data_IF_950032047004
#
_entry.id   IF_950032047004
#
_cell.length_a   1.000
_cell.length_b   1.000
_cell.length_c   1.000
_cell.angle_alpha   90.00
_cell.angle_beta   90.00
_cell.angle_gamma   90.00
#
_symmetry.space_group_name_H-M   'P 1'
#
loop_
_entity.id
_entity.type
_entity.pdbx_description
1 polymer ?
#
# COMPACT_ATOMS: atom_id res chain seq x y z
N UNK A 1 -19.89 -7.23 2.95
CA UNK A 1 -18.24 -6.40 2.71
C UNK A 1 -18.43 -5.12 3.46
N UNK A 2 -17.56 -5.08 4.06
CA UNK A 2 -16.72 -3.81 5.06
C UNK A 2 -15.95 -3.33 4.62
N UNK A 3 -15.83 -2.19 4.53
CA UNK A 3 -14.89 -0.68 4.68
C UNK A 3 -13.72 -0.37 5.85
N UNK A 4 -12.86 -0.66 6.34
CA UNK A 4 -12.38 -0.34 7.30
C UNK A 4 -12.33 1.56 6.62
N UNK A 5 -11.89 2.15 7.72
CA UNK A 5 -12.07 3.62 8.06
C UNK A 5 -11.01 3.97 7.23
N UNK A 6 -11.54 5.14 6.08
CA UNK A 6 -10.47 5.99 5.11
C UNK A 6 -10.97 7.18 5.70
N UNK A 7 -10.27 8.09 6.16
CA UNK A 7 -10.01 9.57 6.31
C UNK A 7 -9.69 10.04 5.03
N UNK A 8 -9.75 8.92 4.25
CA UNK A 8 -9.00 10.05 2.97
C UNK A 8 -10.74 10.00 1.64
N UNK A 9 -11.58 9.58 2.02
CA UNK A 9 -12.93 10.54 1.37
C UNK A 9 -13.13 12.05 0.93
N UNK A 10 -12.40 12.75 1.87
CA UNK A 10 -11.91 14.45 2.06
C UNK A 10 -11.60 14.29 0.36
N UNK A 11 -10.24 13.32 -0.04
CA UNK A 11 -9.43 13.53 -0.74
C UNK A 11 -9.39 12.57 -1.92
N UNK A 12 -10.27 12.13 -1.90
CA UNK A 12 -10.28 11.28 -3.31
C UNK A 12 -11.72 11.66 -4.39
N UNK A 13 -10.54 12.10 -5.69
CA UNK A 13 -10.61 12.73 -6.66
C UNK A 13 -10.74 12.58 -7.74
N UNK A 14 -11.73 11.29 -8.01
CA UNK A 14 -12.20 10.74 -9.39
C UNK A 14 -13.92 10.22 -9.31
N UNK A 15 -14.33 10.30 -10.44
CA UNK A 15 -15.71 9.98 -11.05
C UNK A 15 -15.57 8.56 -11.04
N UNK A 16 -14.27 7.94 -11.28
CA UNK A 16 -14.03 6.75 -11.22
C UNK A 16 -13.51 5.84 -10.37
N UNK A 17 -12.83 6.40 -9.38
CA UNK A 17 -12.33 6.05 -8.24
C UNK A 17 -13.71 6.19 -7.40
N UNK A 18 -14.30 7.25 -7.45
CA UNK A 18 -15.83 7.03 -6.41
C UNK A 18 -16.70 5.74 -6.92
N UNK A 19 -16.61 5.81 -8.29
CA UNK A 19 -17.67 5.29 -8.30
C UNK A 19 -16.76 3.36 -8.72
N UNK A 20 -16.34 3.08 -8.76
CA UNK A 20 -16.08 1.75 -8.46
C UNK A 20 -16.46 0.55 -7.81
N UNK A 21 -16.93 1.10 -6.99
CA UNK A 21 -18.47 0.84 -6.17
C UNK A 21 -19.61 0.40 -7.04
N UNK A 22 -20.29 2.06 -7.26
CA UNK A 22 -21.38 1.83 -8.39
C UNK A 22 -21.17 0.87 -9.69
N UNK A 23 -19.77 0.87 -10.15
CA UNK A 23 -20.01 0.07 -11.56
C UNK A 23 -19.33 -1.17 -11.46
N UNK A 24 -19.02 -1.76 -10.35
CA UNK A 24 -19.25 -3.11 -10.07
C UNK A 24 -21.09 -3.61 -9.58
N UNK A 25 -21.27 -2.76 -8.90
CA UNK A 25 -22.81 -2.99 -8.41
C UNK A 25 -23.70 -2.76 -9.89
N UNK A 26 -23.05 -2.08 -10.54
CA UNK A 26 -23.94 -2.22 -11.92
C UNK A 26 -23.77 -3.70 -13.10
N UNK A 27 -22.39 -3.58 -12.42
CA UNK A 27 -21.78 -5.18 -13.71
C UNK A 27 -22.12 -6.35 -12.94
N UNK A 28 -22.75 -6.47 -11.45
CA UNK A 28 -22.66 -7.56 -10.68
C UNK A 28 -24.45 -7.35 -10.11
N UNK A 29 -25.32 -6.84 -11.11
CA UNK A 29 -26.65 -6.88 -10.51
C UNK A 29 -27.51 -8.44 -9.38
N UNK A 30 -26.18 -9.67 -9.47
CA UNK A 30 -26.95 -10.29 -8.73
C UNK A 30 -26.42 -10.48 -7.34
N UNK A 31 -25.05 -9.58 -6.73
CA UNK A 31 -24.90 -9.42 -5.70
C UNK A 31 -25.25 -7.84 -5.69
N UNK A 32 -26.05 -7.97 -4.21
CA UNK A 32 -26.34 -6.71 -2.73
C UNK A 32 -24.79 -6.47 -2.66
N UNK A 33 -24.54 -4.73 -2.59
CA UNK A 33 -23.18 -4.48 -2.15
C UNK A 33 -23.45 -3.58 -0.87
N UNK A 34 -23.07 -3.61 0.38
CA UNK A 34 -23.44 -3.22 1.23
C UNK A 34 -21.79 -2.64 1.87
N UNK A 35 -21.14 -1.28 2.00
CA UNK A 35 -20.43 -0.59 2.48
C UNK A 35 -20.79 -0.51 3.84
N UNK A 36 -19.68 -1.09 4.88
CA UNK A 36 -20.02 -0.48 6.12
C UNK A 36 -18.70 0.19 6.41
N UNK A 37 -19.32 2.04 6.99
CA UNK A 37 -17.95 2.98 7.09
C UNK A 37 -17.97 3.16 8.31
N UNK A 38 -17.18 3.84 8.74
CA UNK A 38 -17.44 4.49 10.37
C UNK A 38 -17.65 6.16 9.73
N UNK A 39 -17.72 6.56 9.18
CA UNK A 39 -18.17 7.88 8.64
C UNK A 39 -18.86 8.18 7.20
N UNK A 40 -20.04 9.02 6.77
CA UNK A 40 -20.80 9.03 6.02
C UNK A 40 -19.72 9.80 4.78
N UNK A 41 -19.24 10.31 5.09
CA UNK A 41 -18.14 10.79 4.05
C UNK A 41 -16.97 9.92 3.42
N UNK A 42 -16.83 8.85 3.82
CA UNK A 42 -16.54 7.72 3.46
C UNK A 42 -17.29 6.59 1.94
N UNK A 43 -18.80 7.47 1.80
CA UNK A 43 -19.95 7.31 0.95
C UNK A 43 -19.82 7.91 0.11
N UNK A 44 -18.61 7.48 -0.58
CA UNK A 44 -18.63 8.18 -2.29
C UNK A 44 -18.84 10.13 -2.22
N UNK A 45 -17.76 10.45 -2.01
CA UNK A 45 -17.86 12.41 -2.61
C UNK A 45 -16.59 12.32 -3.76
N UNK A 46 -17.32 13.39 -4.61
CA UNK A 46 -17.23 14.04 -5.71
C UNK A 46 -16.66 15.53 -5.36
N UNK A 47 -15.06 15.50 -5.00
CA UNK A 47 -14.78 16.80 -5.10
C UNK A 47 -14.40 17.86 -6.78
N UNK A 48 -14.48 16.67 -7.66
CA UNK A 48 -14.91 17.91 -8.55
C UNK A 48 -15.06 19.20 -9.14
N UNK A 49 -16.73 19.18 -8.25
CA UNK A 49 -17.83 20.13 -7.76
C UNK A 49 -18.09 20.79 -6.03
N UNK A 50 -17.07 19.90 -5.66
CA UNK A 50 -17.24 20.11 -4.14
C UNK A 50 -18.42 19.67 -3.30
N UNK A 51 -19.20 18.54 -4.25
CA UNK A 51 -20.88 18.18 -3.49
C UNK A 51 -20.53 16.55 -3.52
N UNK A 52 -21.39 16.23 -2.43
CA UNK A 52 -21.45 14.75 -2.44
C UNK A 52 -22.11 13.94 -3.42
N UNK A 53 -21.19 13.28 -4.09
CA UNK A 53 -21.51 12.55 -5.52
C UNK A 53 -22.79 11.61 -5.14
N UNK A 54 -24.34 11.67 -5.84
CA UNK A 54 -25.37 10.84 -5.46
C UNK A 54 -24.58 9.54 -5.56
N UNK A 55 -24.94 8.98 -4.17
CA UNK A 55 -24.93 7.55 -4.15
C UNK A 55 -25.91 6.50 -4.89
N UNK A 56 -24.85 6.01 -5.41
CA UNK A 56 -25.71 4.83 -6.31
C UNK A 56 -26.94 4.03 -5.36
N UNK A 57 -28.23 3.71 -6.02
CA UNK A 57 -29.24 3.10 -5.50
C UNK A 57 -28.93 1.52 -5.30
N UNK A 58 -27.61 1.04 -6.08
CA UNK A 58 -27.22 -0.37 -5.86
C UNK A 58 -26.58 -0.69 -4.90
N UNK A 59 -26.29 0.35 -3.94
CA UNK A 59 -25.06 0.63 -3.15
C UNK A 59 -25.55 0.39 -1.86
N UNK A 60 -25.98 0.07 -0.50
CA UNK A 60 -26.50 0.27 0.93
C UNK A 60 -25.73 0.31 1.63
N UNK A 61 -25.61 2.18 2.66
CA UNK A 61 -24.57 2.32 3.06
C UNK A 61 -24.81 2.44 4.56
N UNK A 62 -23.70 1.81 5.46
CA UNK A 62 -24.18 1.45 6.59
C UNK A 62 -23.11 2.14 7.64
N UNK A 63 -23.28 3.47 8.16
CA UNK A 63 -22.20 3.83 9.02
C UNK A 63 -22.14 3.62 10.56
N UNK A 64 -21.56 3.42 10.88
CA UNK A 64 -20.77 2.63 12.57
C UNK A 64 -19.90 4.02 12.91
N UNK A 65 -20.41 5.03 13.67
CA UNK A 65 -19.84 6.26 14.21
C UNK A 65 -19.08 5.93 15.09
N UNK A 66 -19.20 4.62 15.80
CA UNK A 66 -18.14 4.24 16.88
C UNK A 66 -17.59 3.02 16.17
N UNK A 67 -16.39 2.72 15.90
CA UNK A 67 -15.39 1.79 15.20
C UNK A 67 -14.58 0.80 15.98
N UNK A 68 -15.27 0.26 17.20
CA UNK A 68 -14.96 -0.72 18.06
C UNK A 68 -15.40 -1.92 16.95
N UNK A 69 -14.48 -2.92 17.05
CA UNK A 69 -14.07 -4.04 16.92
C UNK A 69 -16.25 -5.15 16.74
N UNK A 70 -16.33 -5.04 17.87
CA UNK A 70 -17.48 -5.30 18.38
C UNK A 70 -18.71 -4.59 17.70
N UNK A 71 -18.77 -3.48 17.52
CA UNK A 71 -20.10 -2.45 17.26
C UNK A 71 -20.12 -2.59 15.55
N UNK A 72 -18.74 -2.87 14.65
CA UNK A 72 -18.26 -2.96 13.35
C UNK A 72 -19.25 -4.70 13.18
N UNK A 73 -19.13 -5.52 13.95
CA UNK A 73 -19.28 -6.70 13.38
C UNK A 73 -20.86 -7.37 13.68
N UNK A 74 -21.18 -5.80 14.84
CA UNK A 74 -22.76 -6.43 15.14
C UNK A 74 -23.37 -5.43 13.78
N UNK A 75 -23.03 -4.36 13.54
CA UNK A 75 -23.36 -4.16 12.04
C UNK A 75 -23.89 -4.47 11.20
N UNK A 76 -22.50 -5.43 10.59
CA UNK A 76 -22.35 -6.39 9.73
C UNK A 76 -23.17 -7.25 9.81
N UNK A 77 -23.36 -8.07 11.15
CA UNK A 77 -23.67 -9.16 11.35
C UNK A 77 -25.62 -8.84 11.21
N UNK A 78 -25.90 -8.03 11.60
CA UNK A 78 -27.58 -7.42 11.56
C UNK A 78 -27.85 -7.12 9.75
N UNK A 79 -26.73 -7.31 8.52
CA UNK A 79 -27.00 -7.00 7.12
C UNK A 79 -26.89 -8.69 6.63
N UNK A 80 -26.59 -9.56 7.34
CA UNK A 80 -26.78 -10.94 6.97
C UNK A 80 -26.06 -11.50 5.74
N UNK A 81 -24.92 -10.92 5.76
CA UNK A 81 -24.08 -11.00 4.39
C UNK A 81 -23.85 -12.28 4.52
N UNK A 82 -23.31 -12.79 2.95
CA UNK A 82 -22.95 -14.32 2.63
C UNK A 82 -21.42 -14.03 2.70
N UNK A 83 -20.83 -13.06 2.86
CA UNK A 83 -19.24 -12.96 2.86
C UNK A 83 -19.12 -10.75 3.01
N UNK A 84 -18.09 -10.96 4.18
CA UNK A 84 -17.67 -9.87 4.61
C UNK A 84 -16.61 -9.75 4.16
N UNK A 85 -15.98 -8.65 3.19
CA UNK A 85 -14.76 -8.64 2.76
C UNK A 85 -13.92 -7.11 3.67
N UNK A 86 -12.83 -7.52 3.74
CA UNK A 86 -11.91 -6.08 4.58
C UNK A 86 -11.17 -5.67 3.31
N UNK A 87 -11.62 -4.51 3.12
CA UNK A 87 -10.93 -3.33 2.24
C UNK A 87 -10.54 -1.70 2.65
N UNK A 88 -10.00 -2.25 4.00
CA UNK A 88 -9.39 -0.57 4.27
C UNK A 88 -7.87 -0.56 4.22
N UNK A 89 -7.83 1.01 3.57
CA UNK A 89 -6.44 1.30 2.95
C UNK A 89 -5.62 2.18 4.42
N UNK A 90 -4.74 2.61 4.30
CA UNK A 90 -3.69 3.09 4.96
C UNK A 90 -4.39 4.29 6.21
N UNK A 91 -4.28 4.07 7.34
CA UNK A 91 -4.43 5.03 8.33
C UNK A 91 -3.33 5.57 9.09
N UNK A 92 -3.15 7.03 9.39
CA UNK A 92 -2.27 7.94 9.67
C UNK A 92 -2.55 8.01 11.17
N UNK A 93 -1.47 8.57 12.30
CA UNK A 93 -0.01 8.45 11.86
C UNK A 93 0.31 6.78 11.94
N UNK A 94 0.10 5.77 12.75
CA UNK A 94 -0.16 4.45 12.89
C UNK A 94 -0.62 3.91 12.47
N UNK A 95 -0.53 2.32 11.32
CA UNK A 95 -1.67 2.15 10.33
C UNK A 95 -1.86 0.85 10.92
N UNK A 96 -3.15 0.79 12.04
CA UNK A 96 -3.77 -0.19 12.91
C UNK A 96 -5.18 -0.88 11.65
N UNK A 97 -5.31 -0.28 10.76
CA UNK A 97 -6.70 -0.78 10.02
C UNK A 97 -6.15 -2.22 10.01
N UNK A 98 -5.27 -2.91 9.18
CA UNK A 98 -5.58 -4.03 9.06
C UNK A 98 -5.44 -5.37 10.59
N UNK A 99 -5.08 -4.32 11.40
CA UNK A 99 -5.01 -5.33 13.02
C UNK A 99 -6.70 -4.98 13.04
N UNK A 100 -7.32 -4.09 12.51
CA UNK A 100 -8.62 -3.77 13.37
C UNK A 100 -9.48 -4.60 12.55
N UNK A 101 -8.91 -4.68 10.67
CA UNK A 101 -10.20 -5.42 10.19
C UNK A 101 -10.20 -7.18 10.50
N UNK A 102 -8.78 -7.60 10.75
CA UNK A 102 -8.36 -8.94 11.12
C UNK A 102 -9.24 -9.50 12.69
N UNK A 103 -9.18 -8.20 13.67
CA UNK A 103 -10.14 -8.36 14.84
C UNK A 103 -11.86 -8.71 14.24
N UNK A 104 -12.01 -7.30 13.43
CA UNK A 104 -13.53 -7.45 13.28
C UNK A 104 -13.94 -9.07 12.59
N UNK A 105 -12.67 -9.80 11.69
CA UNK A 105 -13.09 -10.85 10.92
C UNK A 105 -12.93 -11.93 11.60
N UNK A 106 -12.38 -11.90 12.74
CA UNK A 106 -12.22 -12.87 13.75
C UNK A 106 -13.27 -12.92 14.50
N UNK A 107 -14.22 -11.77 14.95
CA UNK A 107 -15.54 -11.81 15.63
C UNK A 107 -16.38 -12.83 14.70
N UNK A 108 -16.43 -11.40 13.33
CA UNK A 108 -18.06 -12.32 11.82
C UNK A 108 -17.65 -13.83 12.49
N UNK A 109 -16.36 -14.48 11.72
CA UNK A 109 -16.29 -16.06 11.90
C UNK A 109 -16.66 -16.39 12.91
N UNK A 110 -16.57 -15.88 14.54
CA UNK A 110 -17.04 -17.05 15.57
C UNK A 110 -18.61 -16.83 15.86
N UNK A 111 -19.05 -16.01 14.34
CA UNK A 111 -20.93 -16.03 14.59
C UNK A 111 -20.91 -16.49 13.29
N UNK A 112 -19.92 -17.22 12.46
CA UNK A 112 -20.91 -18.53 11.66
C UNK A 112 -20.38 -17.19 10.42
N UNK A 113 -20.22 -16.39 10.20
CA UNK A 113 -20.15 -15.22 8.73
C UNK A 113 -19.25 -15.08 8.25
N UNK A 114 -18.77 -15.39 7.76
CA UNK A 114 -17.51 -15.69 6.46
C UNK A 114 -17.07 -14.53 6.49
N UNK A 115 -15.37 -14.40 5.86
CA UNK A 115 -14.57 -12.85 6.74
C UNK A 115 -13.68 -13.22 5.86
N UNK A 116 -13.30 -12.10 4.57
CA UNK A 116 -12.12 -12.39 4.28
C UNK A 116 -11.27 -11.03 4.25
N UNK A 117 -10.13 -11.43 5.44
CA UNK A 117 -9.28 -10.62 5.80
C UNK A 117 -8.56 -11.50 6.81
N UNK A 118 -6.66 -11.18 6.70
CA UNK A 118 -5.85 -11.61 7.48
C UNK A 118 -6.32 -11.97 9.13
N UNK A 119 -6.09 -13.25 9.83
CA UNK A 119 -5.75 -13.50 10.99
C UNK A 119 -5.77 -12.82 11.83
N UNK A 120 -5.48 -12.11 13.20
CA UNK A 120 -4.97 -10.75 13.47
C UNK A 120 -3.18 -10.75 14.45
N UNK A 121 -2.89 -12.28 14.45
CA UNK A 121 -1.65 -12.25 14.51
C UNK A 121 -0.81 -12.29 13.47
N UNK A 122 -0.91 -12.49 12.03
CA UNK A 122 -0.27 -12.55 10.64
C UNK A 122 -0.81 -10.65 10.62
N UNK A 123 -1.80 -10.20 10.71
CA UNK A 123 -1.86 -8.69 10.51
C UNK A 123 -1.14 -7.93 11.67
N UNK A 124 -1.18 -8.20 12.67
CA UNK A 124 0.01 -7.69 13.55
C UNK A 124 1.41 -7.88 13.47
N UNK A 125 1.70 -9.07 12.65
CA UNK A 125 3.22 -9.47 12.71
C UNK A 125 3.63 -8.88 11.19
N UNK A 126 2.41 -8.70 10.59
CA UNK A 126 3.14 -7.84 8.76
C UNK A 126 2.89 -6.26 9.21
N UNK A 127 2.28 -5.70 9.99
CA UNK A 127 1.94 -4.55 10.18
C UNK A 127 3.08 -3.58 11.04
N UNK A 128 4.15 -4.41 12.31
CA UNK A 128 4.96 -4.41 12.61
C UNK A 128 6.66 -4.43 11.76
N UNK A 129 7.41 -3.88 11.61
CA UNK A 129 8.51 -3.89 10.89
C UNK A 129 9.49 -4.74 11.37
N UNK A 130 9.70 -4.55 12.47
CA UNK A 130 11.03 -5.84 12.95
C UNK A 130 10.24 -6.95 13.30
N UNK A 131 8.88 -7.30 13.60
CA UNK A 131 8.03 -8.49 13.42
C UNK A 131 8.12 -9.35 11.88
N UNK A 132 7.80 -8.17 10.93
CA UNK A 132 7.71 -8.62 9.36
C UNK A 132 9.22 -9.16 9.08
N UNK A 133 10.14 -9.00 10.04
CA UNK A 133 11.55 -8.90 9.62
C UNK A 133 11.96 -10.44 10.58
N UNK A 134 11.53 -10.78 11.22
CA UNK A 134 11.83 -11.97 12.23
C UNK A 134 11.07 -12.79 11.39
N UNK A 135 9.59 -12.91 10.75
CA UNK A 135 8.75 -13.55 10.47
C UNK A 135 9.60 -13.80 9.09
N UNK A 136 10.19 -13.19 7.87
CA UNK A 136 10.65 -13.42 7.07
C UNK A 136 11.72 -14.32 6.93
N UNK A 137 12.75 -13.91 8.09
CA UNK A 137 13.93 -14.54 8.54
C UNK A 137 13.34 -16.06 8.52
N UNK A 138 12.51 -16.41 9.10
CA UNK A 138 11.97 -17.59 9.96
C UNK A 138 11.67 -18.64 8.55
N UNK A 139 11.13 -17.85 7.51
CA UNK A 139 10.81 -18.66 6.48
C UNK A 139 11.73 -18.06 5.62
N UNK A 140 13.48 -17.82 5.71
CA UNK A 140 14.20 -17.85 4.80
C UNK A 140 14.65 -16.92 3.63
N UNK A 141 13.25 -15.90 3.93
CA UNK A 141 13.49 -14.86 2.86
C UNK A 141 14.25 -13.60 2.91
N UNK A 142 15.06 -13.14 2.31
CA UNK A 142 15.86 -12.30 2.41
C UNK A 142 15.18 -11.01 2.59
N UNK A 143 16.21 -10.30 3.70
CA UNK A 143 15.51 -8.76 4.79
C UNK A 143 16.76 -8.35 5.04
N UNK A 144 16.68 -7.11 5.28
CA UNK A 144 17.65 -6.15 6.11
C UNK A 144 18.56 -6.73 7.49
N UNK A 145 19.46 -7.07 7.41
CA UNK A 145 20.09 -7.21 9.23
C UNK A 145 19.66 -6.01 9.83
N UNK A 146 19.03 -6.11 10.75
CA UNK A 146 18.22 -4.93 11.70
C UNK A 146 18.33 -5.09 13.34
N UNK A 147 18.30 -3.94 14.13
CA UNK A 147 18.38 -3.72 15.20
C UNK A 147 17.25 -3.45 15.89
N UNK A 148 16.33 -3.78 16.31
CA UNK A 148 15.14 -3.23 17.15
C UNK A 148 15.64 -2.03 18.45
N UNK A 149 15.26 -1.02 18.67
CA UNK A 149 15.38 0.11 19.58
C UNK A 149 14.38 0.23 20.74
N UNK A 150 14.48 0.04 21.50
CA UNK A 150 12.85 0.14 22.32
C UNK A 150 13.17 1.93 23.16
N UNK A 151 12.47 2.36 22.57
CA UNK A 151 12.76 3.81 22.80
C UNK A 151 12.55 4.35 24.24
N UNK A 152 11.90 3.40 24.94
CA UNK A 152 11.82 3.91 26.44
C UNK A 152 12.77 3.71 26.87
N UNK A 153 13.06 2.48 26.55
CA UNK A 153 14.72 1.82 27.47
C UNK A 153 15.81 2.95 26.94
N UNK A 154 16.04 3.24 25.87
CA UNK A 154 17.24 4.12 25.31
C UNK A 154 16.76 5.47 25.46
N UNK A 155 15.62 6.41 26.26
CA UNK A 155 15.57 7.36 26.55
C UNK A 155 15.80 7.89 27.46
N UNK A 156 15.47 7.00 28.32
CA UNK A 156 14.89 6.57 30.07
C UNK A 156 16.21 8.01 30.62
N UNK A 157 14.63 8.71 31.35
CA UNK A 157 15.58 9.88 32.06
C UNK A 157 15.25 9.69 33.52
N UNK A 158 16.70 9.28 34.62
CA UNK A 158 16.74 8.77 35.35
C UNK A 158 17.67 9.30 36.31
N UNK A 159 17.24 10.09 37.07
CA UNK A 159 18.28 10.64 38.13
C UNK A 159 19.37 9.98 38.84
N UNK A 160 18.91 8.82 39.29
CA UNK A 160 20.06 7.98 39.92
C UNK A 160 20.39 7.07 38.83
N UNK A 161 20.64 6.82 37.27
CA UNK A 161 21.23 6.17 36.24
C UNK A 161 22.68 6.68 36.09
N UNK A 162 23.62 6.32 36.50
CA UNK A 162 25.47 7.12 36.19
C UNK A 162 25.22 6.39 34.82
N UNK A 163 24.77 5.52 34.18
CA UNK A 163 25.06 4.70 33.18
C UNK A 163 23.63 3.91 32.55
N UNK A 164 23.31 4.45 31.02
CA UNK A 164 22.37 3.09 30.29
C UNK A 164 23.14 2.78 29.78
N UNK A 165 22.99 1.07 30.41
CA UNK A 165 23.51 0.02 29.60
C UNK A 165 23.58 -0.75 28.67
N UNK A 166 21.68 -0.18 28.61
CA UNK A 166 20.72 -0.85 27.06
C UNK A 166 21.24 0.66 25.99
N UNK A 167 21.86 1.38 26.26
CA UNK A 167 22.34 2.42 24.98
C UNK A 167 23.73 1.91 24.62
N UNK A 168 24.31 1.02 25.53
CA UNK A 168 25.24 0.57 24.95
C UNK A 168 25.70 -0.58 24.50
N UNK A 169 24.22 -1.52 24.91
CA UNK A 169 24.21 -2.54 24.52
C UNK A 169 23.68 -1.89 22.52
N UNK A 170 22.85 -1.41 22.85
CA UNK A 170 22.59 -1.04 21.29
C UNK A 170 23.63 -0.30 20.92
N UNK A 171 24.76 0.12 20.94
CA UNK A 171 25.47 0.71 20.42
C UNK A 171 26.90 -0.07 19.79
N UNK A 172 26.82 -1.40 20.57
CA UNK A 172 27.34 -2.23 20.58
C UNK A 172 26.91 -2.84 19.02
N UNK A 173 25.24 -3.26 18.60
CA UNK A 173 24.88 -3.82 18.21
C UNK A 173 24.75 -3.15 16.91
N UNK A 174 24.57 -1.98 16.90
CA UNK A 174 24.48 -1.15 15.44
C UNK A 174 25.70 -0.99 15.08
N UNK A 175 27.27 -1.25 15.75
CA UNK A 175 28.00 -0.96 14.94
C UNK A 175 28.59 -2.34 14.08
N UNK A 176 27.80 -3.14 14.51
CA UNK A 176 27.81 -4.28 13.46
C UNK A 176 27.23 -4.38 12.27
N UNK A 177 26.75 -3.43 12.03
CA UNK A 177 25.76 -3.12 10.75
C UNK A 177 26.52 -2.07 10.21
N UNK A 178 26.38 -3.00 8.40
CA UNK A 178 26.89 -1.98 7.17
C UNK A 178 26.21 -1.15 7.01
N UNK A 179 27.04 0.24 7.10
CA UNK A 179 26.84 1.85 6.83
C UNK A 179 26.49 1.86 5.66
N UNK A 180 25.59 2.47 4.63
CA UNK A 180 24.54 3.57 5.58
C UNK A 180 23.58 2.33 5.76
N UNK A 181 22.82 3.25 7.00
CA UNK A 181 21.18 2.15 7.76
C UNK A 181 20.36 2.89 7.51
N UNK A 182 19.48 2.46 7.42
CA UNK A 182 17.73 2.96 7.69
C UNK A 182 17.32 3.33 9.28
N UNK A 183 16.88 4.62 9.65
CA UNK A 183 16.25 4.24 10.84
C UNK A 183 14.86 4.70 10.35
N UNK A 184 13.95 3.58 10.95
CA UNK A 184 12.19 4.57 10.77
C UNK A 184 11.70 3.43 12.04
N UNK A 185 10.79 3.69 12.33
CA UNK A 185 9.39 3.48 13.36
C UNK A 185 9.25 2.25 12.81
N UNK A 186 8.72 1.05 13.89
CA UNK A 186 8.35 -0.15 13.79
C UNK A 186 6.91 -0.22 13.00
N UNK A 187 5.91 1.03 13.49
CA UNK A 187 4.60 0.98 12.94
C UNK A 187 4.23 2.30 12.18
N UNK A 188 4.67 2.72 10.63
CA UNK A 188 4.78 4.18 10.33
C UNK A 188 4.51 3.50 8.77
N UNK A 189 3.89 4.67 8.17
CA UNK A 189 3.45 4.48 6.55
C UNK A 189 3.75 5.48 5.52
N UNK A 190 3.98 5.39 4.46
CA UNK A 190 4.03 6.41 3.11
C UNK A 190 5.77 7.13 3.90
N UNK A 191 6.51 6.08 3.82
CA UNK A 191 7.99 6.75 4.57
C UNK A 191 8.32 8.02 5.21
N UNK A 192 7.08 8.27 6.01
CA UNK A 192 7.54 9.29 7.11
C UNK A 192 8.21 8.94 8.03
N UNK A 193 9.06 9.90 8.68
CA UNK A 193 10.23 9.16 9.83
C UNK A 193 10.82 8.32 9.20
N UNK A 194 11.36 8.16 8.01
CA UNK A 194 12.18 7.30 7.65
C UNK A 194 13.70 8.17 7.03
N UNK A 195 14.65 7.75 7.74
CA UNK A 195 16.21 8.54 7.42
C UNK A 195 17.43 7.21 7.17
N UNK A 196 18.00 7.59 6.25
CA UNK A 196 18.88 7.05 5.89
C UNK A 196 20.19 7.82 6.25
N UNK A 197 20.98 7.24 7.14
CA UNK A 197 22.30 7.90 7.61
C UNK A 197 23.24 6.92 7.42
N UNK A 198 24.62 7.71 6.91
CA UNK A 198 25.62 7.03 6.86
C UNK A 198 27.19 6.72 7.97
N UNK A 199 26.40 6.93 8.96
CA UNK A 199 27.40 7.00 10.16
C UNK A 199 26.35 6.53 11.37
N UNK A 200 27.36 5.89 11.75
CA UNK A 200 26.53 5.47 13.82
C UNK A 200 26.31 6.67 14.77
N UNK A 201 27.11 7.51 14.67
CA UNK A 201 26.89 8.74 15.28
C UNK A 201 25.41 9.49 14.83
N UNK A 202 25.55 9.50 13.47
CA UNK A 202 24.18 10.54 13.23
C UNK A 202 22.79 9.23 13.08
N UNK A 203 22.96 8.04 13.41
CA UNK A 203 21.89 7.06 13.76
C UNK A 203 21.75 7.33 15.17
N UNK A 204 22.78 7.56 16.15
CA UNK A 204 22.25 7.23 17.46
C UNK A 204 21.68 8.69 17.65
N UNK A 205 22.36 10.03 17.08
CA UNK A 205 21.44 11.20 17.33
C UNK A 205 20.01 11.14 16.92
N UNK A 206 19.90 10.52 16.02
CA UNK A 206 18.14 10.54 15.77
C UNK A 206 17.56 8.95 16.89
N UNK A 207 17.95 8.28 17.35
CA UNK A 207 17.46 7.49 18.41
C UNK A 207 17.44 8.22 19.73
N UNK A 208 18.23 8.98 20.03
CA UNK A 208 18.60 9.99 20.89
C UNK A 208 17.20 11.25 20.56
N UNK A 209 16.85 11.70 19.63
CA UNK A 209 15.92 12.57 19.40
C UNK A 209 14.35 12.10 19.51
N UNK A 210 14.39 10.73 19.12
CA UNK A 210 13.25 10.11 19.29
C UNK A 210 12.54 9.98 20.38
N UNK A 211 10.95 10.71 20.29
CA UNK A 211 10.30 10.40 21.34
C UNK A 211 8.96 9.24 21.10
N UNK A 212 8.65 9.17 20.32
CA UNK A 212 8.03 7.84 19.75
C UNK A 212 8.00 6.81 19.96
N UNK A 213 7.23 5.92 19.34
CA UNK A 213 7.25 4.46 19.35
C UNK A 213 9.00 3.81 19.34
N UNK A 214 8.91 2.13 19.05
CA UNK A 214 9.88 1.61 19.09
C UNK A 214 10.39 1.92 17.28
N UNK A 215 11.89 1.74 17.84
CA UNK A 215 12.54 2.08 16.16
C UNK A 215 13.67 0.76 15.35
N UNK A 216 13.13 0.50 14.49
CA UNK A 216 14.51 -0.41 13.74
C UNK A 216 15.03 0.31 12.69
N UNK A 217 16.43 0.12 13.07
CA UNK A 217 17.70 0.46 12.94
C UNK A 217 17.77 -0.91 11.54
N UNK A 218 17.85 -0.95 10.49
CA UNK A 218 18.18 -1.51 9.70
C UNK A 218 19.42 -1.40 8.24
N UNK A 219 20.23 -2.29 7.84
CA UNK A 219 21.07 -2.22 6.50
C UNK A 219 20.57 -1.51 5.60
N UNK A 220 20.57 -0.38 5.03
CA UNK A 220 20.15 -0.32 3.60
C UNK A 220 20.30 -0.92 2.79
N UNK A 221 19.38 -1.87 2.27
CA UNK A 221 18.97 -3.00 1.00
C UNK A 221 19.56 -1.90 0.13
N UNK A 222 20.67 -2.32 -1.02
CA UNK A 222 20.80 -2.06 -2.11
C UNK A 222 20.12 -2.00 -3.17
N UNK A 223 20.70 -1.73 -4.74
CA UNK A 223 19.89 -2.25 -5.75
C UNK A 223 18.55 -1.18 -5.77
N UNK A 224 17.47 -1.85 -6.73
CA UNK A 224 16.42 -1.32 -7.37
C UNK A 224 15.60 -2.12 -6.67
N UNK A 225 14.24 -0.71 -6.31
CA UNK A 225 13.37 -1.07 -5.50
C UNK A 225 11.79 -1.37 -6.65
N UNK A 226 10.90 -2.05 -5.96
CA UNK A 226 9.69 -2.74 -6.44
C UNK A 226 8.81 -2.95 -5.46
N UNK A 227 7.55 -3.29 -6.55
CA UNK A 227 6.81 -3.22 -5.41
C UNK A 227 5.73 -4.17 -5.97
N UNK A 228 4.65 -5.27 -4.86
CA UNK A 228 3.94 -6.47 -5.96
C UNK A 228 3.00 -6.60 -4.90
N UNK A 229 1.59 -6.94 -5.61
CA UNK A 229 0.53 -7.93 -4.88
C UNK A 229 0.40 -8.82 -4.83
N UNK A 230 -0.15 -9.74 -3.62
CA UNK A 230 -0.02 -11.24 -3.82
C UNK A 230 -1.81 -11.13 -3.42
N UNK A 231 -1.97 -11.29 -4.62
CA UNK A 231 -3.62 -12.27 -4.83
C UNK A 231 -4.09 -13.39 -4.50
N UNK A 232 -5.60 -13.58 -3.60
CA UNK A 232 -5.73 -15.15 -3.50
C UNK A 232 -6.13 -15.59 -2.22
N UNK A 233 -6.59 -16.24 -1.70
CA UNK A 233 -6.79 -16.93 -0.65
C UNK A 233 -6.79 -18.90 -0.64
N UNK A 234 -6.73 -19.59 0.38
CA UNK A 234 -6.95 -20.70 0.60
C UNK A 234 -6.05 -21.55 -0.24
N UNK A 235 -4.76 -21.22 -0.09
CA UNK A 235 -3.45 -22.00 -0.88
C UNK A 235 -3.46 -21.34 -1.88
N UNK A 236 -4.95 -21.30 -2.89
CA UNK A 236 -4.69 -20.40 -4.37
C UNK A 236 -4.30 -19.00 -4.47
N UNK A 237 -3.12 -18.92 -4.51
CA UNK A 237 -1.78 -17.36 -4.74
C UNK A 237 -1.44 -17.45 -5.83
N UNK A 238 -1.66 -15.82 -6.39
CA UNK A 238 -1.27 -15.01 -7.62
C UNK A 238 -0.33 -13.74 -7.20
N UNK A 239 1.56 -14.08 -7.13
CA UNK A 239 1.83 -13.10 -7.24
C UNK A 239 1.94 -12.18 -8.06
N UNK A 240 1.83 -11.04 -8.38
CA UNK A 240 1.63 -10.23 -9.93
C UNK A 240 3.17 -10.08 -9.87
N UNK A 241 3.34 -9.65 -11.11
CA UNK A 241 4.71 -9.51 -11.95
C UNK A 241 4.88 -7.46 -11.14
N UNK A 242 5.91 -7.23 -10.49
CA UNK A 242 6.55 -6.26 -9.87
C UNK A 242 6.35 -5.24 -10.52
N UNK A 243 6.22 -4.22 -10.10
CA UNK A 243 6.33 -2.56 -10.59
C UNK A 243 7.88 -1.71 -10.01
N UNK A 244 8.37 -1.44 -10.63
CA UNK A 244 9.74 -0.99 -10.67
C UNK A 244 9.63 0.23 -10.22
N UNK A 245 9.82 1.23 -9.01
CA UNK A 245 10.29 2.52 -8.60
C UNK A 245 10.82 3.66 -8.77
N UNK A 246 11.04 4.74 -9.40
CA UNK A 246 12.07 5.47 -9.00
C UNK A 246 12.38 5.85 -7.64
N UNK A 247 13.89 5.98 -7.31
CA UNK A 247 14.31 6.50 -5.56
C UNK A 247 14.80 7.87 -6.09
N UNK A 248 15.44 8.07 -5.32
CA UNK A 248 15.87 9.48 -5.00
C UNK A 248 17.87 8.77 -4.94
N UNK A 249 18.48 9.91 -4.51
CA UNK A 249 19.76 9.87 -4.41
C UNK A 249 20.12 8.67 -3.54
N UNK A 250 19.23 8.94 -2.35
CA UNK A 250 19.94 8.13 -1.44
C UNK A 250 19.34 6.64 -1.43
N UNK A 251 18.53 6.58 -2.77
CA UNK A 251 18.34 4.96 -3.19
C UNK A 251 17.22 4.79 -2.24
N UNK A 252 16.10 5.80 -1.84
CA UNK A 252 14.69 5.30 -1.13
C UNK A 252 13.69 6.17 -2.17
N UNK A 253 12.02 5.65 -1.82
CA UNK A 253 11.58 6.15 -2.63
C UNK A 253 10.85 7.55 -2.50
N UNK A 254 11.14 8.49 -3.29
CA UNK A 254 10.78 9.82 -3.54
C UNK A 254 9.09 9.87 -3.04
N UNK A 255 8.62 10.25 -1.82
CA UNK A 255 7.46 10.58 -1.80
C UNK A 255 6.79 11.58 -2.45
N UNK A 256 7.34 12.52 -3.50
CA UNK A 256 7.16 13.72 -4.40
C UNK A 256 7.01 13.34 -5.46
N UNK A 257 8.10 12.57 -5.78
CA UNK A 257 8.48 12.05 -7.68
C UNK A 257 8.21 10.98 -6.95
N UNK A 258 7.16 10.18 -6.82
CA UNK A 258 7.16 8.44 -6.97
C UNK A 258 6.73 8.59 -8.24
N UNK A 259 7.41 7.59 -9.10
CA UNK A 259 7.07 7.03 -10.53
C UNK A 259 7.43 5.49 -10.13
N UNK A 260 6.46 4.83 -10.30
CA UNK A 260 6.22 3.29 -10.41
C UNK A 260 5.83 3.15 -12.19
N UNK A 261 6.54 2.10 -12.63
CA UNK A 261 6.62 1.53 -13.99
C UNK A 261 6.38 0.01 -13.72
N UNK A 262 5.49 -0.42 -14.70
CA UNK A 262 5.11 -1.92 -14.72
C UNK A 262 4.09 -2.66 -15.78
N UNK A 263 3.68 -3.97 -15.33
CA UNK A 263 4.55 -4.76 -14.20
C UNK A 263 5.78 -5.11 -15.55
N UNK A 264 6.74 -5.30 -14.66
CA UNK A 264 7.90 -6.05 -15.00
C UNK A 264 8.17 -7.45 -15.49
N UNK A 265 8.25 -7.83 -16.21
CA UNK A 265 8.65 -9.29 -16.72
C UNK A 265 9.87 -9.97 -17.66
N UNK A 266 10.57 -8.83 -17.19
CA UNK A 266 12.13 -9.11 -17.73
C UNK A 266 12.69 -10.52 -16.71
N UNK A 267 13.79 -11.16 -17.70
CA UNK A 267 14.10 -12.60 -17.23
C UNK A 267 15.32 -12.19 -16.23
N UNK A 268 15.67 -11.20 -16.65
CA UNK A 268 16.79 -10.81 -15.92
C UNK A 268 16.74 -10.37 -14.32
N UNK A 269 15.83 -10.37 -13.85
CA UNK A 269 15.08 -9.84 -12.59
C UNK A 269 14.39 -10.93 -11.93
N UNK A 270 14.71 -12.31 -12.43
CA UNK A 270 14.45 -13.87 -11.63
C UNK A 270 12.66 -13.35 -11.15
N UNK A 271 11.80 -13.10 -11.92
CA UNK A 271 10.63 -12.57 -11.51
C UNK A 271 9.70 -13.75 -10.99
N UNK A 272 10.34 -15.14 -11.61
CA UNK A 272 9.35 -16.31 -11.46
C UNK A 272 9.79 -16.71 -10.01
N UNK A 273 11.10 -16.83 -9.77
CA UNK A 273 11.72 -17.38 -8.34
C UNK A 273 11.18 -15.89 -7.16
N UNK A 274 10.88 -15.17 -7.75
CA UNK A 274 10.22 -13.99 -6.39
C UNK A 274 9.13 -14.84 -6.45
N UNK A 275 7.90 -14.57 -7.54
CA UNK A 275 6.90 -15.00 -7.34
C UNK A 275 6.29 -16.55 -6.41
N UNK A 276 7.01 -17.67 -7.14
CA UNK A 276 7.47 -18.97 -5.86
C UNK A 276 7.98 -18.97 -4.21
N UNK A 277 8.52 -17.55 -4.45
CA UNK A 277 9.02 -17.36 -3.17
C UNK A 277 7.98 -16.65 -2.09
N UNK A 278 7.63 -15.91 -2.53
CA UNK A 278 6.13 -15.38 -2.11
C UNK A 278 4.96 -16.42 -2.30
N UNK A 279 4.48 -16.92 -3.38
CA UNK A 279 3.37 -17.72 -2.64
C UNK A 279 4.03 -19.13 -1.70
N UNK A 280 4.82 -19.25 -1.43
CA UNK A 280 5.03 -20.38 -0.59
C UNK A 280 4.69 -19.37 0.68
N UNK A 281 5.31 -18.42 0.84
CA UNK A 281 5.23 -17.41 2.25
C UNK A 281 3.70 -17.61 2.02
N UNK A 282 2.67 -17.29 1.21
CA UNK A 282 1.71 -16.54 1.36
C UNK A 282 0.89 -17.83 1.42
N UNK A 283 1.18 -19.16 1.58
CA UNK A 283 0.25 -20.54 1.42
C UNK A 283 0.46 -20.88 2.95
N UNK A 284 2.17 -20.90 3.92
CA UNK A 284 2.86 -21.44 4.86
C UNK A 284 1.63 -20.17 5.53
N UNK A 285 1.52 -18.96 5.70
CA UNK A 285 1.08 -18.17 6.77
C UNK A 285 -0.20 -17.94 6.43
N UNK A 286 -0.81 -18.73 5.50
CA UNK A 286 -2.78 -18.67 5.07
C UNK A 286 -3.27 -17.04 5.06
N UNK A 287 -2.52 -16.18 3.65
CA UNK A 287 -2.71 -14.95 3.59
C UNK A 287 -4.36 -14.89 2.59
N UNK A 288 -5.22 -14.10 4.02
CA UNK A 288 -6.76 -13.51 3.18
C UNK A 288 -7.06 -12.23 3.56
N UNK A 289 -6.27 -11.50 2.91
CA UNK A 289 -6.73 -10.44 2.77
C UNK A 289 -5.69 -9.45 1.58
N UNK A 290 -5.58 -8.23 1.37
CA UNK A 290 -4.56 -7.49 0.84
C UNK A 290 -3.18 -7.62 1.13
N UNK A 291 -2.22 -8.14 0.30
CA UNK A 291 -1.09 -8.01 0.49
C UNK A 291 -0.02 -7.23 -0.64
N UNK A 292 0.13 -6.25 -0.10
CA UNK A 292 1.29 -5.88 -0.70
C UNK A 292 2.48 -5.82 -0.11
N UNK A 293 3.76 -6.06 -1.19
CA UNK A 293 5.16 -6.52 -0.76
C UNK A 293 6.22 -5.33 -1.62
N UNK A 294 6.91 -4.88 -0.47
CA UNK A 294 8.03 -3.64 -0.93
C UNK A 294 9.15 -4.72 -0.88
N UNK A 295 9.92 -4.21 -1.91
CA UNK A 295 11.31 -5.23 -2.33
C UNK A 295 12.49 -4.78 -2.89
N UNK A 296 13.50 -5.20 -2.71
CA UNK A 296 15.01 -4.47 -3.21
C UNK A 296 15.75 -5.73 -4.25
N UNK A 297 15.47 -5.46 -5.33
CA UNK A 297 16.41 -6.25 -6.37
C UNK A 297 18.25 -5.66 -6.41
N UNK A 298 19.16 -6.77 -6.27
CA UNK A 298 20.42 -6.49 -6.19
C UNK A 298 20.82 -7.96 -6.66
N UNK A 299 21.84 -7.56 -7.45
CA UNK A 299 23.10 -8.95 -7.93
C UNK A 299 22.23 -10.14 -7.79
N UNK A 300 20.77 -10.56 -8.59
CA UNK A 300 20.23 -11.67 -9.24
C UNK A 300 19.46 -12.16 -7.49
N UNK A 301 19.98 -10.91 -6.49
CA UNK A 301 18.49 -11.35 -5.63
C UNK A 301 17.53 -10.81 -5.62
N UNK A 302 16.83 -11.43 -4.80
CA UNK A 302 15.79 -10.03 -4.19
C UNK A 302 15.33 -10.66 -2.30
N UNK A 303 14.95 -9.14 -2.20
CA UNK A 303 14.72 -9.01 -0.35
C UNK A 303 13.64 -8.45 -0.25
N UNK A 304 12.62 -8.63 1.13
CA UNK A 304 11.79 -7.47 1.10
C UNK A 304 11.64 -6.55 1.98
N UNK A 305 11.33 -5.60 2.05
CA UNK A 305 11.90 -4.32 2.44
C UNK A 305 10.55 -4.08 3.64
N UNK A 306 9.23 -4.63 3.07
CA UNK A 306 7.91 -4.51 3.91
C UNK A 306 6.79 -5.50 3.35
N UNK A 307 5.85 -6.08 3.88
CA UNK A 307 5.14 -6.45 3.85
C UNK A 307 3.23 -5.18 4.52
N UNK A 308 2.50 -5.30 3.54
CA UNK A 308 1.38 -3.86 4.27
C UNK A 308 0.53 -4.81 3.60
N UNK A 309 -0.28 -5.63 5.28
CA UNK A 309 -2.01 -6.40 4.98
C UNK A 309 -2.74 -5.64 4.44
N UNK A 310 -2.91 -4.46 3.16
CA UNK A 310 -4.15 -3.86 2.99
C UNK A 310 -3.96 -3.21 1.96
N UNK A 311 -4.97 -2.95 1.27
CA UNK A 311 -4.81 -1.79 0.22
C UNK A 311 -4.47 -0.84 -0.05
N UNK A 312 -3.31 -0.82 -0.68
CA UNK A 312 -2.26 0.07 -1.29
C UNK A 312 -2.46 0.95 -2.86
N UNK A 313 -1.35 1.84 -2.74
CA UNK A 313 -1.30 2.52 -4.27
C UNK A 313 -0.75 1.07 -5.01
N UNK A 314 -0.44 -0.01 -4.56
CA UNK A 314 0.21 -0.83 -5.36
C UNK A 314 -1.00 -1.89 -6.01
N UNK A 315 -1.67 -2.06 -5.01
CA UNK A 315 -2.73 -2.69 -5.53
C UNK A 315 -3.85 -1.96 -6.40
N UNK A 316 -3.91 -0.82 -6.44
CA UNK A 316 -4.67 0.00 -7.48
C UNK A 316 -3.84 -0.25 -8.54
N UNK A 317 -2.61 0.02 -8.92
CA UNK A 317 -1.37 -0.14 -10.52
C UNK A 317 -1.94 -1.67 -10.64
N UNK A 318 -1.49 -2.46 -9.73
CA UNK A 318 -2.02 -3.74 -9.90
C UNK A 318 -3.25 -4.28 -10.82
N UNK A 319 -4.30 -3.65 -9.80
CA UNK A 319 -5.52 -3.71 -10.70
C UNK A 319 -5.91 -3.68 -11.93
N UNK A 320 -5.02 -1.95 -12.34
CA UNK A 320 -5.27 -0.82 -13.38
C UNK A 320 -4.52 -2.16 -14.41
N UNK A 321 -3.47 -2.37 -14.58
CA UNK A 321 -2.75 -3.18 -15.05
C UNK A 321 -3.67 -3.96 -15.62
N UNK A 322 -4.52 -5.29 -14.94
CA UNK A 322 -5.17 -6.09 -15.14
C UNK A 322 -6.51 -5.57 -15.97
N UNK A 323 -6.33 -3.95 -16.18
CA UNK A 323 -8.22 -3.87 -16.76
C UNK A 323 -9.01 -4.17 -15.82
N UNK A 324 -8.93 -4.19 -14.52
CA UNK A 324 -10.01 -4.43 -13.20
C UNK A 324 -9.50 -3.07 -12.31
N UNK A 325 -10.56 -3.64 -11.00
CA UNK A 325 -10.62 -3.34 -10.07
C UNK A 325 -10.10 -4.14 -8.81
N UNK A 326 -9.49 -3.10 -7.63
CA UNK A 326 -9.22 -3.78 -6.40
C UNK A 326 -10.57 -4.29 -5.85
N UNK A 327 -11.55 -4.12 -6.02
CA UNK A 327 -12.53 -4.79 -5.58
C UNK A 327 -12.74 -6.02 -6.18
N UNK A 328 -13.25 -5.99 -7.38
CA UNK A 328 -13.62 -7.21 -7.80
C UNK A 328 -12.46 -8.28 -7.92
N UNK A 329 -11.15 -7.90 -7.83
CA UNK A 329 -9.94 -8.89 -7.60
C UNK A 329 -9.58 -9.45 -6.18
N UNK A 330 -10.51 -8.93 -4.85
CA UNK A 330 -10.64 -8.82 -3.13
C UNK A 330 -12.02 -9.55 -3.49
N UNK A 331 -13.24 -9.75 -3.93
CA UNK A 331 -14.26 -10.65 -4.67
C UNK A 331 -14.24 -11.48 -4.47
N UNK A 332 -13.17 -11.62 -5.94
CA UNK A 332 -12.68 -13.23 -6.64
C UNK A 332 -11.95 -14.10 -5.35
N UNK A 333 -10.77 -13.59 -4.70
CA UNK A 333 -10.42 -13.96 -3.50
C UNK A 333 -11.08 -14.50 -2.46
N UNK A 334 -12.04 -13.86 -2.68
CA UNK A 334 -13.55 -14.24 -1.72
C UNK A 334 -14.21 -15.21 -1.33
N UNK A 335 -14.67 -14.85 -2.46
CA UNK A 335 -15.83 -16.16 -3.20
C UNK A 335 -15.12 -17.31 -3.48
N UNK A 336 -13.96 -17.21 -3.90
CA UNK A 336 -13.23 -18.21 -4.76
C UNK A 336 -13.60 -18.71 -6.22
N UNK A 337 -13.52 -19.71 -7.29
CA UNK A 337 -13.89 -19.71 -8.30
C UNK A 337 -14.84 -19.61 -8.84
N UNK A 338 -15.99 -19.62 -8.13
CA UNK A 338 -17.76 -19.49 -8.44
C UNK A 338 -17.62 -18.46 -8.97
N UNK A 339 -16.99 -17.20 -9.25
CA UNK A 339 -17.38 -16.16 -9.95
C UNK A 339 -16.17 -15.63 -10.56
N UNK A 340 -16.66 -15.78 -12.15
CA UNK A 340 -15.63 -14.76 -13.39
C UNK A 340 -15.68 -13.54 -13.57
N UNK A 341 -14.66 -12.27 -12.61
CA UNK A 341 -14.13 -11.07 -12.51
C UNK A 341 -13.35 -10.85 -13.72
N UNK A 342 -13.01 -11.67 -14.41
CA UNK A 342 -11.86 -11.09 -15.57
C UNK A 342 -10.79 -12.07 -16.08
N UNK A 343 -10.07 -12.05 -17.08
CA UNK A 343 -9.03 -12.98 -17.11
C UNK A 343 -8.02 -12.14 -16.95
N UNK A 344 -7.19 -12.73 -15.83
CA UNK A 344 -5.45 -12.26 -15.37
C UNK A 344 -4.52 -12.02 -16.55
N UNK A 345 -4.90 -12.81 -17.51
CA UNK A 345 -3.59 -12.87 -18.70
C UNK A 345 -3.16 -11.96 -19.14
N UNK A 346 -3.78 -10.92 -19.24
CA UNK A 346 -3.97 -9.50 -20.26
C UNK A 346 -3.39 -8.59 -19.55
N UNK A 347 -2.26 -8.97 -19.09
CA UNK A 347 -1.51 -7.43 -18.22
C UNK A 347 -0.82 -6.60 -18.81
N UNK A 348 -1.12 -5.20 -19.25
CA UNK A 348 -1.25 -4.09 -19.62
C UNK A 348 0.09 -3.21 -18.59
N UNK A 349 1.16 -2.22 -19.87
CA UNK A 349 1.89 -1.81 -18.95
C UNK A 349 0.96 -0.52 -18.72
N UNK A 350 1.56 -0.10 -17.21
CA UNK A 350 1.07 0.99 -16.66
C UNK A 350 2.29 2.09 -16.04
N UNK A 351 1.93 3.33 -15.76
CA UNK A 351 2.96 4.06 -14.98
C UNK A 351 1.74 4.73 -13.79
N UNK A 352 2.62 5.00 -12.63
CA UNK A 352 2.03 6.00 -11.51
C UNK A 352 2.67 6.97 -11.71
N UNK A 353 2.34 8.10 -11.39
CA UNK A 353 2.94 9.19 -11.11
C UNK A 353 2.37 10.62 -9.60
N UNK A 354 3.13 11.43 -9.30
CA UNK A 354 2.49 12.18 -8.67
C UNK A 354 2.00 13.36 -9.54
N UNK A 355 1.03 14.42 -9.37
CA UNK A 355 0.57 15.48 -10.18
C UNK A 355 1.05 16.69 -8.77
N UNK A 356 1.57 17.60 -9.13
CA UNK A 356 1.91 18.62 -7.84
C UNK A 356 0.85 19.19 -7.70
N UNK A 357 0.22 20.13 -6.77
CA UNK A 357 -0.45 21.32 -6.83
C UNK A 357 -1.19 22.21 -7.81
N UNK A 358 0.50 22.64 -8.25
CA UNK A 358 0.47 23.53 -9.04
C UNK A 358 0.18 23.32 -10.45
N UNK A 359 0.05 21.78 -10.72
CA UNK A 359 -0.59 21.03 -11.97
C UNK A 359 -1.95 20.57 -11.99
N UNK A 360 -2.46 20.46 -10.54
CA UNK A 360 -3.71 19.82 -10.63
C UNK A 360 -5.10 20.56 -11.18
N UNK A 361 -5.04 21.75 -11.84
CA UNK A 361 -6.22 22.35 -12.70
C UNK A 361 -5.69 21.84 -13.92
N UNK A 362 -4.51 21.48 -14.39
CA UNK A 362 -4.40 20.76 -15.57
C UNK A 362 -4.79 19.57 -15.87
N UNK A 363 -4.53 18.44 -14.44
CA UNK A 363 -4.85 17.30 -14.26
C UNK A 363 -6.18 17.17 -14.45
N UNK A 364 -7.22 17.88 -13.60
CA UNK A 364 -8.46 18.12 -13.73
C UNK A 364 -8.83 18.20 -14.99
N UNK A 365 -8.56 19.09 -15.99
CA UNK A 365 -9.01 18.56 -17.25
C UNK A 365 -8.70 17.41 -18.30
N UNK A 366 -8.20 16.58 -17.96
CA UNK A 366 -7.92 15.37 -18.75
C UNK A 366 -8.86 14.08 -18.15
N UNK A 367 -9.25 14.15 -16.72
CA UNK A 367 -10.08 13.23 -16.38
C UNK A 367 -11.44 12.80 -16.92
N UNK A 368 -11.60 11.89 -17.27
CA UNK A 368 -12.71 11.31 -18.40
C UNK A 368 -11.77 10.89 -19.66
N UNK A 369 -10.45 10.63 -19.88
CA UNK A 369 -9.74 10.07 -20.55
C UNK A 369 -9.61 8.54 -19.52
N UNK A 370 -9.69 7.33 -20.92
CA UNK A 370 -9.71 6.40 -20.77
C UNK A 370 -8.42 5.55 -20.30
N UNK A 371 -7.65 6.14 -20.48
CA UNK A 371 -6.47 5.80 -19.65
C UNK A 371 -5.44 6.36 -18.51
N UNK A 372 -6.57 7.80 -18.19
CA UNK A 372 -6.33 8.39 -16.93
C UNK A 372 -6.83 7.27 -15.59
N UNK A 373 -6.42 6.65 -14.81
CA UNK A 373 -6.87 6.60 -13.73
C UNK A 373 -6.36 7.97 -12.50
N UNK A 374 -7.14 8.69 -12.11
CA UNK A 374 -6.93 9.72 -10.61
C UNK A 374 -7.03 9.08 -9.78
N UNK A 375 -6.02 8.60 -8.56
CA UNK A 375 -6.86 8.06 -7.30
C UNK A 375 -6.97 9.12 -6.17
N UNK A 376 -6.20 10.28 -6.21
CA UNK A 376 -6.62 10.79 -5.17
C UNK A 376 -6.15 11.98 -4.93
N UNK A 377 -7.14 13.40 -4.02
CA UNK A 377 -6.41 14.22 -4.34
C UNK A 377 -6.86 15.12 -2.92
N UNK A 378 -5.73 15.67 -2.23
CA UNK A 378 -5.64 15.81 -0.80
C UNK A 378 -4.74 16.70 -0.94
N UNK A 379 -4.93 17.34 0.52
CA UNK A 379 -3.92 18.23 1.37
C UNK A 379 -3.19 17.04 2.16
N UNK A 380 -1.46 17.05 1.73
CA UNK A 380 -0.91 15.65 2.51
C UNK A 380 -0.30 16.67 3.50
N UNK A 381 0.34 16.63 4.41
CA UNK A 381 0.67 17.37 5.40
C UNK A 381 2.43 17.06 5.04
N UNK A 382 2.96 16.50 4.35
CA UNK A 382 4.14 16.56 3.76
C UNK A 382 4.52 17.27 2.41
N UNK A 383 3.49 17.79 1.64
CA UNK A 383 3.03 19.22 0.89
C UNK A 383 1.96 20.67 1.48
N UNK A 384 3.11 21.35 1.99
CA UNK A 384 2.89 22.50 2.53
C UNK A 384 1.93 23.23 1.28
N UNK A 385 1.01 23.49 1.73
CA UNK A 385 -0.18 24.17 0.66
C UNK A 385 -0.84 23.89 -0.84
N UNK A 386 -1.14 22.43 -0.69
CA UNK A 386 -2.24 22.16 -1.63
C UNK A 386 -2.53 20.90 -2.08
N UNK A 387 -3.39 20.92 -2.46
CA UNK A 387 -4.31 19.66 -2.94
C UNK A 387 -2.73 18.96 -4.38
N UNK A 388 -2.77 17.30 -4.31
CA UNK A 388 -1.97 16.87 -4.63
C UNK A 388 -2.82 15.91 -5.17
N UNK A 389 -2.05 15.28 -6.76
CA UNK A 389 -3.34 14.14 -7.27
C UNK A 389 -1.95 12.90 -7.28
N UNK A 390 -2.40 11.63 -7.47
CA UNK A 390 -2.02 10.32 -7.42
C UNK A 390 -2.67 9.93 -8.83
N UNK A 391 -1.95 9.88 -9.69
CA UNK A 391 -2.77 9.29 -11.29
C UNK A 391 -1.71 7.95 -11.80
N UNK A 392 -2.72 7.45 -12.00
CA UNK A 392 -1.81 6.15 -12.82
C UNK A 392 -2.71 6.19 -14.43
N UNK A 393 -1.50 5.90 -15.43
CA UNK A 393 -1.56 6.10 -16.81
C UNK A 393 -1.04 5.09 -17.71
N UNK A 394 -2.05 4.56 -18.15
CA UNK A 394 -1.39 3.42 -19.10
C UNK A 394 -2.52 2.52 -19.86
N UNK A 395 -2.68 1.39 -19.56
CA UNK A 395 -3.43 -0.01 -20.26
C UNK A 395 -2.57 0.22 -21.96
N UNK A 396 -1.26 -0.05 -21.69
CA UNK A 396 -0.40 -0.48 -23.40
C UNK A 396 0.03 -1.57 -23.51
N UNK A 397 0.16 -2.35 -24.35
CA UNK A 397 0.80 -3.29 -24.99
C UNK A 397 2.36 -3.10 -24.76
N UNK A 398 3.30 -1.98 -25.10
CA UNK A 398 4.13 -1.54 -25.17
C UNK A 398 4.57 -0.38 -25.10
N UNK A 399 6.02 0.12 -24.07
CA UNK A 399 7.00 0.95 -23.85
C UNK A 399 6.48 2.26 -24.76
N UNK A 400 6.91 1.81 -25.97
CA UNK A 400 6.47 2.69 -26.83
C UNK A 400 4.94 3.23 -26.98
N UNK A 401 4.56 2.82 -27.38
CA UNK A 401 2.93 3.15 -27.01
C UNK A 401 2.54 4.17 -25.88
N UNK A 402 3.12 3.07 -24.97
CA UNK A 402 2.50 4.05 -23.65
C UNK A 402 3.89 5.56 -23.30
N UNK A 403 4.43 5.79 -23.70
CA UNK A 403 5.43 6.69 -24.57
C UNK A 403 5.11 7.53 -25.30
N UNK A 404 4.67 7.29 -26.40
CA UNK A 404 4.41 8.27 -27.17
C UNK A 404 2.43 9.17 -26.51
N UNK A 405 1.68 8.19 -25.79
CA UNK A 405 0.63 8.34 -25.42
C UNK A 405 0.45 9.49 -24.56
N UNK A 406 1.75 9.27 -23.79
CA UNK A 406 2.61 10.19 -22.49
C UNK A 406 2.86 11.76 -22.90
N UNK A 407 3.28 11.37 -23.92
CA UNK A 407 3.37 12.85 -24.71
C UNK A 407 2.62 13.47 -25.33
N UNK A 408 1.72 12.83 -26.00
CA UNK A 408 0.72 13.50 -26.32
C UNK A 408 -0.69 14.02 -25.08
N UNK A 409 -1.14 13.24 -24.52
CA UNK A 409 -2.12 13.58 -23.29
C UNK A 409 -1.65 14.30 -22.60
N UNK A 410 -0.49 14.49 -21.88
CA UNK A 410 0.24 15.42 -21.47
C UNK A 410 0.36 16.98 -21.62
N UNK A 411 0.57 16.64 -22.86
CA UNK A 411 1.08 17.88 -23.99
C UNK A 411 0.55 19.37 -23.00
N UNK A 412 -0.31 19.42 -22.32
CA UNK A 412 -1.13 20.73 -21.69
C UNK A 412 0.09 20.71 -20.73
N UNK A 413 0.60 19.75 -19.78
CA UNK A 413 1.98 20.17 -19.05
C UNK A 413 2.75 21.35 -19.64
N UNK A 414 3.97 21.71 -18.29
CA UNK A 414 5.32 21.88 -18.80
C UNK A 414 5.61 21.35 -19.09
N UNK A 415 6.74 21.06 -20.48
CA UNK A 415 7.75 20.23 -21.47
C UNK A 415 8.53 19.48 -20.51
N UNK A 416 8.98 20.35 -19.62
CA UNK A 416 10.03 19.85 -17.91
C UNK A 416 9.34 18.65 -17.15
N UNK A 417 8.24 18.69 -17.05
CA UNK A 417 7.60 17.66 -16.28
C UNK A 417 6.96 16.10 -16.95
N UNK A 418 6.98 16.85 -18.61
CA UNK A 418 6.20 15.39 -19.06
C UNK A 418 7.66 14.80 -19.38
N UNK A 419 8.98 15.43 -19.77
CA UNK A 419 10.10 15.18 -19.73
C UNK A 419 10.71 14.38 -18.60
N UNK A 420 10.46 14.56 -17.68
CA UNK A 420 10.69 14.10 -16.12
C UNK A 420 10.47 12.53 -16.05
N UNK A 421 9.24 12.48 -16.54
CA UNK A 421 8.34 11.36 -16.86
C UNK A 421 9.01 10.38 -17.80
N UNK A 422 8.90 10.92 -18.50
CA UNK A 422 9.28 10.50 -20.05
C UNK A 422 10.64 9.26 -19.79
N UNK A 423 11.65 10.41 -18.98
CA UNK A 423 12.94 9.97 -18.90
C UNK A 423 13.24 9.23 -17.73
N UNK A 424 12.38 9.03 -16.65
CA UNK A 424 12.04 8.61 -15.20
C UNK A 424 11.25 6.78 -15.93
N UNK A 425 10.55 7.00 -16.96
CA UNK A 425 10.10 5.59 -17.25
C UNK A 425 11.17 4.98 -18.05
N UNK A 426 12.07 5.41 -18.67
CA UNK A 426 13.22 5.50 -19.66
C UNK A 426 14.25 4.61 -18.92
N UNK A 427 14.42 5.14 -17.99
CA UNK A 427 15.38 4.35 -17.03
C UNK A 427 14.95 3.20 -15.85
N UNK A 428 13.67 3.20 -16.00
CA UNK A 428 13.08 1.98 -15.26
C UNK A 428 12.30 0.64 -16.45
N UNK A 429 12.72 -0.57 -16.17
CA UNK A 429 12.35 -1.69 -16.90
C UNK A 429 13.37 -2.79 -17.22
#
# INVERSE_FOLDING_TARGET
>A
MFIGQKNVVKYTYTPKACVQWSIMAEKHLEDEIILVTGHDANCVVDFSEGELFSQSELIKYVVVPNLGTKEMADAIETEKPDIAVAVSTVNSPIDWNPVKDALVAKELKKRGIKAFAHVPEIAMDLTDKWRTNLLLRKYGIGVANAVLVQSELFNVKSDSMTNNVYREYIFDALSDLNFPVVVKTTAGMGSMGVNVVDTLEEAYKILQENDGGDVLVEEKLPGLQFGTEIEGSDGNYTVMPPFQFRTNDKGVTDSFRILKFGPIADEKFHVKELQQSLTNLARELYFEGPTQVDLAYHEGKWSVIEINPRWSGITEISAFSQQRRPIEIFAEAAFGKDKDYGDIHNLKLVVSFKVQPEYMPIMEQLVGDEHICLLTVGESPLIRGGKFGEVIYGVFDTKEELLASIQKTLKPFPKEYVDDIVDGINHLG
#
